data_IF_242117104414
#
_entry.id   IF_242117104414
#
_cell.length_a   1.000
_cell.length_b   1.000
_cell.length_c   1.000
_cell.angle_alpha   90.00
_cell.angle_beta   90.00
_cell.angle_gamma   90.00
#
_symmetry.space_group_name_H-M   'P 1'
#
loop_
_entity.id
_entity.type
_entity.pdbx_description
1 polymer ?
#
# COMPACT_ATOMS: atom_id res chain seq x y z
N UNK A 1 41.21 -20.27 54.05
CA UNK A 1 40.64 -19.06 53.57
C UNK A 1 41.62 -18.44 52.09
N UNK A 2 40.97 -18.24 51.19
CA UNK A 2 41.60 -17.10 50.01
C UNK A 2 40.23 -16.65 49.46
N UNK A 3 40.39 -15.68 49.96
CA UNK A 3 38.83 -14.51 49.26
C UNK A 3 39.76 -13.96 47.90
N UNK A 4 38.80 -14.64 46.95
CA UNK A 4 38.69 -14.01 45.77
C UNK A 4 38.00 -12.93 45.50
N UNK A 5 38.02 -12.01 45.33
CA UNK A 5 37.58 -10.13 45.08
C UNK A 5 37.65 -10.29 43.73
N UNK A 6 36.57 -10.51 43.08
CA UNK A 6 35.95 -9.97 41.44
C UNK A 6 35.84 -8.13 41.51
N UNK A 7 36.43 -7.63 40.56
CA UNK A 7 36.10 -6.29 40.17
C UNK A 7 34.60 -6.10 39.79
N UNK A 8 34.00 -5.15 40.83
CA UNK A 8 32.47 -4.82 39.87
C UNK A 8 32.89 -3.37 38.59
N UNK A 9 32.01 -4.31 37.34
CA UNK A 9 32.64 -3.28 36.26
C UNK A 9 30.98 -2.62 36.52
N UNK A 10 31.31 -1.35 36.37
CA UNK A 10 30.31 -0.72 35.96
C UNK A 10 29.56 -1.20 34.79
N UNK A 11 27.38 -1.41 35.34
CA UNK A 11 26.95 -1.69 34.04
C UNK A 11 26.79 -0.21 33.06
N UNK A 12 27.44 0.17 32.42
CA UNK A 12 27.20 1.18 31.38
C UNK A 12 25.81 0.77 30.71
N UNK A 13 24.79 1.33 31.51
CA UNK A 13 23.43 0.52 30.33
C UNK A 13 23.26 1.84 29.66
N UNK A 14 24.13 1.67 28.18
CA UNK A 14 23.96 2.00 26.73
C UNK A 14 22.54 1.80 26.44
N UNK A 15 21.62 2.90 26.39
CA UNK A 15 20.69 3.06 25.79
C UNK A 15 20.99 3.54 24.70
N UNK A 16 20.87 2.35 23.30
CA UNK A 16 21.38 2.75 22.51
C UNK A 16 19.62 3.04 21.66
N UNK A 17 19.61 4.67 21.81
CA UNK A 17 18.81 5.09 21.42
C UNK A 17 18.84 4.90 19.50
N UNK A 18 18.31 3.65 19.27
CA UNK A 18 17.85 3.56 17.77
C UNK A 18 17.05 4.33 17.41
N UNK A 19 17.40 5.49 17.01
CA UNK A 19 16.73 6.57 16.21
C UNK A 19 16.46 5.56 14.64
N UNK A 20 15.78 5.12 14.66
CA UNK A 20 14.86 4.42 13.46
C UNK A 20 14.43 5.77 12.76
N UNK A 21 14.88 6.75 11.76
CA UNK A 21 15.23 6.87 10.66
C UNK A 21 14.08 5.99 10.02
N UNK A 22 13.05 5.47 9.91
CA UNK A 22 12.38 5.11 8.77
C UNK A 22 12.41 6.25 7.92
N UNK A 23 12.89 6.21 7.21
CA UNK A 23 12.77 7.08 5.78
C UNK A 23 11.67 6.78 5.25
N UNK A 24 10.74 7.25 5.80
CA UNK A 24 8.73 6.85 5.04
C UNK A 24 8.91 7.23 4.03
N UNK A 25 8.65 6.13 3.08
CA UNK A 25 8.08 6.33 1.52
C UNK A 25 6.64 5.74 1.95
N UNK A 26 5.64 6.29 2.45
CA UNK A 26 3.99 6.22 2.34
C UNK A 26 4.30 7.11 0.56
N UNK A 27 3.80 6.43 -0.94
CA UNK A 27 4.04 6.83 -1.86
C UNK A 27 3.41 5.99 -2.80
N UNK A 28 2.30 5.98 -2.77
CA UNK A 28 0.85 5.19 -3.36
C UNK A 28 1.26 5.77 -5.14
N UNK A 29 1.04 4.81 -5.81
CA UNK A 29 1.25 5.42 -7.14
C UNK A 29 0.04 4.39 -7.94
N UNK A 30 -0.70 4.88 -9.05
CA UNK A 30 -1.98 4.52 -9.51
C UNK A 30 -1.87 4.51 -11.31
N UNK A 31 -1.92 3.65 -12.32
CA UNK A 31 -2.07 3.99 -13.59
C UNK A 31 -3.71 4.33 -13.46
N UNK A 32 -3.65 5.47 -14.77
CA UNK A 32 -5.18 5.86 -14.82
C UNK A 32 -5.39 4.71 -16.08
N UNK A 33 -6.85 4.79 -16.25
CA UNK A 33 -7.60 3.33 -16.64
C UNK A 33 -6.93 2.98 -18.18
N UNK A 34 -6.58 3.90 -18.69
CA UNK A 34 -6.14 3.56 -20.19
C UNK A 34 -4.65 3.40 -20.21
N UNK A 35 -3.84 3.09 -19.09
CA UNK A 35 -2.29 2.97 -18.92
C UNK A 35 -1.25 3.67 -19.66
N UNK A 36 -2.23 5.36 -19.81
CA UNK A 36 -0.83 6.12 -19.98
C UNK A 36 -0.26 7.32 -19.23
N UNK A 37 -0.97 7.35 -18.40
CA UNK A 37 -0.11 7.94 -16.76
C UNK A 37 -0.17 7.51 -15.87
N UNK A 38 0.55 7.55 -15.18
CA UNK A 38 0.81 7.50 -13.43
C UNK A 38 0.84 8.41 -12.75
N UNK A 39 0.14 8.32 -11.72
CA UNK A 39 0.30 9.13 -11.01
C UNK A 39 0.72 9.26 -9.82
N UNK A 40 1.82 9.30 -9.00
CA UNK A 40 2.78 9.57 -7.76
C UNK A 40 2.34 10.28 -6.96
N UNK A 41 2.26 10.02 -5.67
CA UNK A 41 2.13 10.93 -4.50
C UNK A 41 3.86 10.65 -3.89
N UNK A 42 4.02 11.82 -3.48
CA UNK A 42 5.29 11.80 -2.75
C UNK A 42 5.44 12.44 -1.47
N UNK A 43 6.39 11.51 -0.52
CA UNK A 43 6.75 12.11 0.83
C UNK A 43 8.06 12.09 1.24
N UNK A 44 8.21 12.84 2.24
CA UNK A 44 9.57 13.18 2.69
C UNK A 44 10.64 14.13 1.83
N UNK A 45 11.89 13.61 1.75
CA UNK A 45 12.83 13.91 1.23
C UNK A 45 12.09 14.99 -0.35
N UNK A 46 11.27 14.42 -0.61
CA UNK A 46 10.93 15.19 -1.69
C UNK A 46 8.66 14.84 -1.45
N UNK A 47 8.26 16.39 -1.80
CA UNK A 47 6.80 16.39 -1.42
C UNK A 47 6.15 16.90 -2.73
N UNK A 48 4.79 16.27 -3.07
CA UNK A 48 3.97 16.58 -4.20
C UNK A 48 3.16 15.39 -4.79
N UNK A 49 2.74 15.68 -5.78
CA UNK A 49 1.37 14.97 -6.40
C UNK A 49 2.27 15.48 -7.80
N UNK A 50 2.15 13.95 -8.50
CA UNK A 50 3.00 13.88 -9.74
C UNK A 50 2.57 12.76 -10.57
N UNK A 51 2.23 13.27 -12.19
CA UNK A 51 1.41 12.69 -13.25
C UNK A 51 2.61 12.43 -14.08
N UNK A 52 2.81 10.97 -14.44
CA UNK A 52 4.12 10.64 -15.74
C UNK A 52 2.94 10.50 -16.76
N UNK A 53 3.50 10.93 -17.71
CA UNK A 53 2.86 10.31 -19.20
C UNK A 53 4.20 9.77 -19.81
N UNK A 54 3.27 8.35 -19.54
CA UNK A 54 4.22 6.79 -19.78
C UNK A 54 5.32 6.80 -21.25
N UNK A 55 4.85 7.73 -22.31
CA UNK A 55 5.10 7.72 -23.45
C UNK A 55 6.03 8.24 -24.19
N UNK A 56 5.97 9.59 -23.43
CA UNK A 56 7.18 10.53 -23.50
C UNK A 56 8.08 10.86 -22.33
N UNK A 57 7.44 10.07 -21.30
CA UNK A 57 8.52 10.24 -19.74
C UNK A 57 7.81 11.92 -18.98
N UNK A 58 7.05 13.04 -19.70
CA UNK A 58 6.96 14.27 -19.46
C UNK A 58 6.44 14.00 -17.78
N UNK A 59 7.06 14.39 -16.98
CA UNK A 59 6.20 14.87 -15.54
C UNK A 59 5.51 16.29 -15.46
N UNK A 60 4.18 16.17 -14.83
CA UNK A 60 3.30 17.08 -14.54
C UNK A 60 3.08 17.58 -12.96
N UNK A 61 3.08 18.34 -12.57
CA UNK A 61 2.87 18.45 -10.72
C UNK A 61 1.80 18.88 -10.53
N UNK A 62 1.12 18.78 -9.76
CA UNK A 62 -0.56 18.78 -9.24
C UNK A 62 -0.09 20.49 -8.95
N UNK A 63 -1.06 21.36 -8.69
CA UNK A 63 -1.27 22.29 -8.52
C UNK A 63 -1.67 22.59 -6.99
N UNK A 64 -1.19 22.37 -6.08
CA UNK A 64 -1.34 21.79 -4.70
C UNK A 64 -1.86 22.98 -4.22
N UNK A 65 -2.50 23.39 -3.71
CA UNK A 65 -2.99 24.49 -2.81
C UNK A 65 -1.96 25.33 -1.62
N UNK A 66 -1.62 26.14 -0.92
CA UNK A 66 -0.52 26.61 -0.36
C UNK A 66 -0.50 25.76 1.09
N UNK A 67 -1.45 25.75 2.10
CA UNK A 67 -1.58 24.56 2.98
C UNK A 67 -0.91 22.98 2.43
N UNK A 68 -0.57 22.89 1.72
CA UNK A 68 -0.26 21.45 1.13
C UNK A 68 1.25 21.39 0.90
N UNK A 69 1.46 22.81 0.55
CA UNK A 69 3.04 22.70 0.25
C UNK A 69 4.09 22.73 1.19
N UNK A 70 5.00 21.72 0.37
CA UNK A 70 5.99 20.63 1.40
C UNK A 70 5.45 19.71 2.18
N UNK A 71 4.21 19.54 2.47
CA UNK A 71 3.50 18.76 2.48
C UNK A 71 3.63 17.46 2.36
N UNK A 72 3.87 15.95 2.95
CA UNK A 72 3.94 15.04 2.70
C UNK A 72 2.73 14.63 2.45
N UNK A 73 2.34 13.89 1.08
CA UNK A 73 1.59 13.31 0.49
C UNK A 73 1.87 11.54 0.63
N UNK A 74 0.90 11.01 1.74
CA UNK A 74 1.35 9.71 2.49
C UNK A 74 0.69 8.51 1.37
N UNK A 75 -0.79 9.03 0.81
CA UNK A 75 -0.88 8.18 -0.61
C UNK A 75 -1.94 8.84 -1.53
N UNK A 76 -2.11 7.60 -2.36
CA UNK A 76 -2.83 8.33 -3.78
C UNK A 76 -3.50 7.33 -4.38
N UNK A 77 -5.28 7.05 -4.41
CA UNK A 77 -6.22 6.01 -5.15
C UNK A 77 -6.22 6.82 -6.12
N UNK A 78 -6.81 6.20 -7.49
CA UNK A 78 -7.34 6.08 -8.63
C UNK A 78 -8.98 6.97 -7.98
N UNK A 79 -9.55 7.64 -7.88
CA UNK A 79 -10.98 8.44 -7.96
C UNK A 79 -12.10 7.76 -9.23
N UNK A 80 -13.22 8.82 -9.23
CA UNK A 80 -13.61 8.92 -10.73
C UNK A 80 -12.91 8.71 -12.02
N UNK A 81 -13.46 8.64 -13.28
CA UNK A 81 -13.00 9.02 -14.06
C UNK A 81 -11.87 10.76 -14.10
N UNK A 82 -10.73 9.88 -14.35
CA UNK A 82 -9.83 11.12 -15.03
C UNK A 82 -9.24 12.05 -13.04
N UNK A 83 -10.04 11.16 -11.88
CA UNK A 83 -9.45 11.73 -10.73
C UNK A 83 -8.57 10.94 -9.53
N UNK A 84 -7.51 11.89 -9.20
CA UNK A 84 -6.80 11.43 -8.10
C UNK A 84 -7.37 11.72 -6.63
N UNK A 85 -7.81 10.79 -5.94
CA UNK A 85 -7.60 10.73 -4.15
C UNK A 85 -6.53 10.80 -3.89
N UNK A 86 -6.09 11.80 -2.86
CA UNK A 86 -5.29 11.27 -1.97
C UNK A 86 -5.29 12.13 -0.37
N UNK A 87 -4.29 11.67 0.35
CA UNK A 87 -3.95 11.37 1.70
C UNK A 87 -3.33 12.80 1.99
N UNK A 88 -3.17 13.79 2.27
CA UNK A 88 -1.90 14.58 2.90
C UNK A 88 -2.87 15.61 4.50
N UNK A 89 -2.27 15.79 5.10
CA UNK A 89 -2.35 16.62 6.22
C UNK A 89 -4.07 16.18 7.22
N UNK A 90 -3.79 14.84 7.54
CA UNK A 90 -5.45 14.49 8.20
C UNK A 90 -6.39 14.78 7.24
N UNK A 91 -6.69 15.06 6.64
CA UNK A 91 -7.37 14.86 5.09
C UNK A 91 -7.19 13.99 3.55
N UNK A 92 -8.84 13.50 3.16
CA UNK A 92 -8.79 13.40 1.82
C UNK A 92 -8.99 14.34 1.12
N UNK A 93 -8.47 14.65 0.19
CA UNK A 93 -8.39 15.42 -0.98
C UNK A 93 -8.56 14.97 -2.61
N UNK A 94 -8.87 15.69 -3.36
CA UNK A 94 -9.23 14.98 -4.65
C UNK A 94 -8.04 15.85 -5.68
N UNK A 95 -7.44 15.59 -6.73
CA UNK A 95 -7.00 16.41 -8.31
C UNK A 95 -7.56 16.05 -9.03
N UNK A 96 -8.61 16.84 -9.70
CA UNK A 96 -9.06 16.74 -10.94
C UNK A 96 -8.25 17.59 -12.02
N UNK A 97 -7.47 17.37 -13.25
CA UNK A 97 -6.52 17.44 -13.68
C UNK A 97 -7.33 18.87 -14.78
N UNK A 98 -7.49 19.86 -15.25
CA UNK A 98 -7.88 21.07 -15.80
C UNK A 98 -9.26 21.29 -15.53
N UNK A 99 -9.67 21.40 -14.25
CA UNK A 99 -10.30 22.01 -13.52
C UNK A 99 -10.59 23.26 -12.80
N UNK A 100 -11.22 23.94 -13.19
CA UNK A 100 -11.22 25.74 -12.59
C UNK A 100 -10.84 25.40 -11.15
N UNK A 101 -10.92 24.62 -10.72
CA UNK A 101 -10.44 24.37 -8.46
C UNK A 101 -9.92 23.17 -8.65
N UNK A 102 -8.71 23.02 -9.41
CA UNK A 102 -8.11 21.56 -9.55
C UNK A 102 -7.76 20.28 -8.81
N UNK A 103 -7.61 21.23 -7.67
CA UNK A 103 -7.50 20.68 -5.98
C UNK A 103 -8.70 20.85 -4.74
N UNK A 104 -9.00 20.05 -4.05
CA UNK A 104 -10.30 20.17 -3.13
C UNK A 104 -9.92 19.31 -1.99
N UNK A 105 -10.89 19.75 -0.79
CA UNK A 105 -10.58 19.01 0.22
C UNK A 105 -11.59 18.44 -0.18
N UNK A 106 -11.72 17.13 0.32
CA UNK A 106 -12.93 16.05 0.74
C UNK A 106 -13.67 16.13 1.74
N UNK A 107 -12.84 15.49 2.72
CA UNK A 107 -13.23 14.90 3.74
C UNK A 107 -11.88 14.90 4.83
N UNK A 108 -12.03 15.43 6.39
CA UNK A 108 -11.28 14.78 6.82
C UNK A 108 -10.74 13.45 7.56
N UNK A 109 -10.15 12.98 7.49
CA UNK A 109 -9.64 11.71 7.82
C UNK A 109 -9.99 11.53 9.71
N UNK A 110 -9.99 12.35 10.23
CA UNK A 110 -10.81 12.25 11.76
C UNK A 110 -11.73 11.21 12.56
N UNK A 111 -11.72 10.46 12.88
CA UNK A 111 -10.96 10.81 14.16
C UNK A 111 -9.76 10.10 14.33
N UNK A 112 -9.40 9.29 12.93
CA UNK A 112 -8.33 8.28 12.63
C UNK A 112 -6.71 9.27 12.61
N UNK A 113 -6.00 8.47 13.70
CA UNK A 113 -4.27 9.32 13.56
C UNK A 113 -3.43 8.52 13.30
N UNK A 114 -2.59 9.23 12.34
CA UNK A 114 -1.95 8.95 11.17
C UNK A 114 -2.39 7.74 10.60
N UNK A 115 -3.25 8.22 9.80
CA UNK A 115 -4.10 8.05 8.55
C UNK A 115 -3.16 7.55 7.30
N UNK A 116 -3.28 6.39 6.79
CA UNK A 116 -2.16 5.92 5.85
C UNK A 116 -2.85 5.30 4.56
N UNK A 117 -2.31 4.50 3.64
CA UNK A 117 -3.00 3.60 2.60
C UNK A 117 -4.42 3.76 2.36
N UNK A 118 -4.72 4.91 1.59
CA UNK A 118 -5.64 5.35 0.87
C UNK A 118 -6.23 4.39 -0.21
N UNK A 119 -7.31 3.84 -0.28
CA UNK A 119 -8.26 3.11 -1.06
C UNK A 119 -9.63 3.37 -0.72
N UNK A 120 -10.25 3.07 -2.19
CA UNK A 120 -11.23 3.18 -2.37
C UNK A 120 -12.25 2.07 -3.78
N UNK A 121 -13.17 1.43 -3.04
CA UNK A 121 -14.17 0.29 -3.65
C UNK A 121 -14.49 1.09 -4.91
N UNK A 122 -14.36 0.79 -5.98
CA UNK A 122 -14.75 1.20 -7.28
C UNK A 122 -15.66 0.38 -7.92
N UNK A 123 -15.98 -0.70 -7.54
CA UNK A 123 -16.73 -1.91 -7.99
C UNK A 123 -18.56 -1.44 -7.76
N UNK A 124 -18.82 -1.17 -8.68
CA UNK A 124 -20.66 -0.67 -8.47
C UNK A 124 -21.06 -1.76 -7.98
N UNK A 125 -22.32 -1.54 -7.78
CA UNK A 125 -23.40 -2.76 -7.26
C UNK A 125 -23.39 -3.11 -6.06
N UNK A 126 -22.06 -2.71 -5.07
CA UNK A 126 -21.95 -3.61 -3.45
C UNK A 126 -22.81 -2.29 -2.80
N UNK A 127 -22.67 -3.08 -1.85
CA UNK A 127 -22.98 -1.87 -0.08
C UNK A 127 -21.76 -0.92 0.14
N UNK A 128 -20.48 -1.68 -0.36
CA UNK A 128 -19.79 -0.36 -0.49
C UNK A 128 -19.10 0.30 -1.83
N UNK A 129 -19.88 0.22 -2.49
CA UNK A 129 -19.62 1.31 -3.98
C UNK A 129 -19.11 2.86 -3.10
N UNK A 130 -17.73 3.09 -4.17
CA UNK A 130 -17.27 4.62 -3.74
C UNK A 130 -17.12 4.71 -1.86
N UNK A 131 -17.15 4.01 -1.30
CA UNK A 131 -16.25 3.75 0.01
C UNK A 131 -15.02 4.04 0.11
N UNK A 132 -14.59 4.91 0.92
CA UNK A 132 -13.28 5.37 0.90
C UNK A 132 -12.53 4.40 2.13
N UNK A 133 -11.15 4.37 2.21
CA UNK A 133 -10.51 3.59 3.34
C UNK A 133 -9.43 4.00 3.48
N UNK A 134 -9.00 4.03 5.09
CA UNK A 134 -7.52 4.18 5.13
C UNK A 134 -7.53 3.30 6.11
N UNK A 135 -5.58 2.85 6.05
CA UNK A 135 -5.46 2.56 7.33
C UNK A 135 -5.21 3.76 8.64
N UNK A 136 -4.90 3.17 9.83
CA UNK A 136 -4.44 4.17 11.17
C UNK A 136 -4.67 3.92 12.43
N UNK A 137 -4.75 4.90 13.23
CA UNK A 137 -4.85 4.18 14.92
C UNK A 137 -6.23 5.24 15.31
N UNK A 138 -6.54 4.63 16.57
CA UNK A 138 -7.47 5.42 17.22
C UNK A 138 -6.35 6.61 18.07
N UNK A 139 -5.55 6.05 18.36
CA UNK A 139 -4.66 7.07 18.98
C UNK A 139 -3.04 7.39 18.85
N UNK A 140 -2.80 8.20 18.99
CA UNK A 140 -1.18 8.92 18.72
C UNK A 140 -0.14 7.95 19.27
N UNK A 141 -0.48 7.47 20.65
CA UNK A 141 0.72 6.79 21.30
C UNK A 141 0.21 4.73 20.84
N UNK A 142 -0.44 4.33 19.93
CA UNK A 142 -0.66 3.30 19.32
C UNK A 142 0.53 2.58 18.82
N UNK A 143 1.22 1.56 19.41
CA UNK A 143 2.08 0.49 18.77
C UNK A 143 2.12 -0.24 17.81
N UNK A 144 0.09 -0.25 17.34
CA UNK A 144 0.01 -0.89 16.26
C UNK A 144 0.23 -0.69 14.79
N UNK A 145 0.61 -1.21 13.72
CA UNK A 145 0.49 -0.56 12.33
C UNK A 145 -0.72 0.00 12.17
N UNK A 146 -1.64 -0.30 12.70
CA UNK A 146 -3.16 0.23 12.62
C UNK A 146 -4.08 -0.70 11.83
N UNK A 147 -5.52 -0.25 12.04
CA UNK A 147 -6.41 -1.27 11.07
C UNK A 147 -7.24 -0.01 9.99
N UNK A 148 -8.10 -1.05 9.29
CA UNK A 148 -8.47 0.02 8.47
C UNK A 148 -9.98 0.73 9.04
N UNK A 149 -10.08 1.96 8.47
CA UNK A 149 -11.53 2.59 8.95
C UNK A 149 -11.66 3.28 7.42
N UNK A 150 -13.28 3.03 7.24
CA UNK A 150 -14.64 3.53 6.56
C UNK A 150 -14.98 4.25 6.15
N UNK A 151 -15.42 4.83 4.78
CA UNK A 151 -16.59 6.25 5.23
C UNK A 151 -17.42 5.82 3.84
N UNK A 152 -18.49 5.82 4.29
CA UNK A 152 -19.50 5.38 3.00
C UNK A 152 -19.56 6.78 2.51
N UNK A 153 -20.13 7.06 0.98
CA UNK A 153 -20.39 7.67 0.30
C UNK A 153 -21.63 8.89 1.01
N UNK A 154 -22.00 9.88 1.02
CA UNK A 154 -22.71 10.64 1.34
C UNK A 154 -23.57 10.94 2.91
N UNK A 155 -22.64 9.74 3.39
CA UNK A 155 -23.01 9.43 5.60
C UNK A 155 -22.86 11.24 6.19
N UNK A 156 -23.79 11.14 7.19
CA UNK A 156 -24.20 12.57 7.31
C UNK A 156 -23.32 12.72 8.63
N UNK A 157 -22.87 11.67 9.02
CA UNK A 157 -21.53 11.73 10.11
C UNK A 157 -20.09 11.56 9.31
N UNK A 158 -19.50 13.20 9.27
CA UNK A 158 -18.24 13.35 8.58
C UNK A 158 -17.36 12.20 8.80
N UNK A 159 -17.64 11.80 9.77
CA UNK A 159 -15.93 10.88 10.47
C UNK A 159 -15.91 9.45 9.41
N UNK A 160 -14.65 9.12 9.46
CA UNK A 160 -14.05 7.63 8.90
C UNK A 160 -14.36 6.82 10.38
N UNK A 161 -15.13 5.46 10.42
CA UNK A 161 -15.48 4.37 11.24
C UNK A 161 -14.75 2.98 10.89
N UNK A 162 -14.32 2.82 12.59
CA UNK A 162 -13.35 1.51 12.47
C UNK A 162 -14.60 0.22 11.52
N UNK A 163 -13.26 -0.33 10.97
CA UNK A 163 -13.55 -1.90 10.25
C UNK A 163 -12.77 -2.77 11.33
N UNK A 164 -13.79 -3.51 11.81
CA UNK A 164 -13.34 -4.88 12.54
C UNK A 164 -12.74 -5.49 11.97
N UNK A 165 -11.35 -5.66 12.50
CA UNK A 165 -10.63 -7.04 12.05
C UNK A 165 -10.32 -8.03 13.40
N UNK A 166 -11.01 -9.19 12.64
CA UNK A 166 -11.22 -10.30 13.86
C UNK A 166 -10.33 -11.78 13.24
N UNK A 167 -9.47 -11.29 14.25
CA UNK A 167 -8.35 -12.45 14.12
C UNK A 167 -6.75 -12.06 12.84
N UNK A 168 -7.25 -10.92 12.63
CA UNK A 168 -6.60 -10.53 11.38
C UNK A 168 -5.69 -9.19 11.98
N UNK A 169 -4.32 -9.02 12.43
CA UNK A 169 -3.71 -7.69 12.97
C UNK A 169 -3.02 -7.13 12.16
N UNK A 170 -2.84 -5.89 12.23
CA UNK A 170 -2.14 -4.93 11.03
C UNK A 170 -2.21 -4.81 10.27
N UNK A 171 -4.00 -5.32 9.78
CA UNK A 171 -4.37 -4.84 8.27
C UNK A 171 -4.14 -3.51 7.71
N UNK A 172 -2.66 -3.61 6.65
CA UNK A 172 -2.84 -2.31 5.72
C UNK A 172 -2.72 -2.79 3.93
N UNK A 173 -2.01 -1.59 3.29
CA UNK A 173 -2.38 -1.73 2.35
C UNK A 173 -3.30 -2.37 0.98
N UNK A 174 -4.71 -1.89 1.60
CA UNK A 174 -5.89 -2.44 0.74
C UNK A 174 -5.74 -1.98 -0.76
N UNK A 175 -6.23 -3.06 -1.42
CA UNK A 175 -6.35 -2.34 -3.20
C UNK A 175 -7.67 -3.38 -3.25
N UNK A 176 -8.59 -2.83 -4.05
CA UNK A 176 -9.53 -3.61 -4.85
C UNK A 176 -9.01 -4.22 -6.22
N UNK A 177 -9.04 -5.32 -6.73
CA UNK A 177 -9.00 -5.58 -8.32
C UNK A 177 -10.43 -5.25 -8.95
N UNK A 178 -10.19 -4.97 -10.04
CA UNK A 178 -11.08 -4.84 -11.08
C UNK A 178 -12.33 -5.49 -11.16
N UNK A 179 -12.12 -6.74 -10.41
CA UNK A 179 -13.51 -7.57 -10.65
C UNK A 179 -14.41 -7.81 -8.85
N UNK A 180 -13.66 -6.52 -8.32
CA UNK A 180 -13.63 -5.96 -6.76
C UNK A 180 -13.83 -6.90 -5.70
N UNK A 181 -12.58 -7.85 -5.66
CA UNK A 181 -12.05 -8.91 -4.55
C UNK A 181 -10.89 -7.63 -4.08
N UNK A 182 -11.33 -7.35 -2.75
CA UNK A 182 -9.89 -7.02 -1.71
C UNK A 182 -8.73 -7.81 -1.49
N UNK A 183 -8.17 -7.36 -1.47
CA UNK A 183 -6.29 -7.76 -1.52
C UNK A 183 -5.90 -6.94 -0.17
N UNK A 184 -5.19 -7.10 0.81
CA UNK A 184 -4.31 -6.21 1.72
C UNK A 184 -3.10 -7.30 2.22
N UNK A 185 -2.80 -6.63 3.16
CA UNK A 185 -1.32 -6.76 3.84
C UNK A 185 -1.84 -6.65 4.89
N UNK A 186 -1.17 -8.23 5.68
CA UNK A 186 -0.73 -8.39 7.47
C UNK A 186 0.07 -9.25 7.39
N UNK A 187 0.73 -9.32 8.70
CA UNK A 187 2.03 -10.13 8.74
C UNK A 187 3.04 -9.85 7.90
N UNK A 188 2.99 -8.99 6.83
CA UNK A 188 4.11 -8.97 5.76
C UNK A 188 3.64 -10.15 5.06
N UNK A 189 2.31 -10.46 4.70
CA UNK A 189 2.23 -11.62 3.75
C UNK A 189 0.83 -10.61 2.84
N UNK A 190 0.48 -11.44 1.79
CA UNK A 190 -0.55 -11.33 1.17
C UNK A 190 -1.95 -11.92 1.45
N UNK A 191 -2.80 -11.26 1.25
CA UNK A 191 -4.41 -11.28 1.93
C UNK A 191 -5.26 -11.43 1.33
N UNK A 192 -6.55 -12.32 1.01
CA UNK A 192 -7.28 -11.99 0.42
C UNK A 192 -8.55 -11.92 1.14
N UNK A 193 -9.57 -10.75 1.02
CA UNK A 193 -10.80 -10.86 2.03
C UNK A 193 -11.97 -9.72 1.52
N UNK A 194 -12.92 -8.98 2.15
CA UNK A 194 -13.51 -8.25 1.78
C UNK A 194 -14.16 -7.55 3.54
N UNK A 195 -14.82 -7.19 3.31
CA UNK A 195 -15.77 -6.57 4.22
C UNK A 195 -17.31 -6.66 4.73
N UNK A 196 -17.10 -7.50 5.47
CA UNK A 196 -19.06 -7.58 5.79
C UNK A 196 -19.49 -7.11 6.48
N UNK A 197 -20.88 -6.34 5.71
CA UNK A 197 -21.50 -5.40 6.28
C UNK A 197 -23.14 -6.11 6.74
N UNK A 198 -23.50 -6.65 7.79
CA UNK A 198 -24.35 -7.17 8.25
C UNK A 198 -25.60 -6.28 8.97
N UNK A 199 -26.70 -6.32 8.62
CA UNK A 199 -27.41 -5.37 9.32
C UNK A 199 -27.79 -5.74 10.31
N UNK A 200 -27.42 -6.71 11.31
CA UNK A 200 -27.36 -7.39 12.27
C UNK A 200 -26.43 -6.58 13.26
N UNK A 201 -25.81 -5.37 12.86
CA UNK A 201 -24.63 -4.80 13.65
C UNK A 201 -25.10 -3.11 13.43
N UNK A 202 -26.38 -2.85 13.29
CA UNK A 202 -27.36 -1.82 13.66
C UNK A 202 -27.30 -1.57 14.92
N UNK A 203 -26.40 -1.52 15.70
CA UNK A 203 -26.35 -0.43 17.20
C UNK A 203 -24.38 -0.44 17.10
N UNK A 204 -23.43 -1.03 16.76
CA UNK A 204 -22.32 -1.51 16.77
C UNK A 204 -21.74 0.09 15.84
N UNK A 205 -20.87 0.99 16.25
CA UNK A 205 -19.96 2.34 15.47
C UNK A 205 -19.19 1.78 14.72
N UNK A 206 -18.97 1.01 14.20
CA UNK A 206 -18.34 0.17 13.00
C UNK A 206 -18.79 0.16 11.57
N UNK A 207 -18.11 0.00 10.54
CA UNK A 207 -18.15 0.26 8.94
C UNK A 207 -18.99 -1.66 8.69
N UNK A 208 -17.95 -2.31 9.45
CA UNK A 208 -18.37 -3.82 9.09
C UNK A 208 -17.15 -4.43 10.12
N UNK A 209 -17.21 -5.74 9.33
CA UNK A 209 -16.27 -7.02 9.55
C UNK A 209 -15.09 -7.42 8.54
N UNK A 210 -14.23 -6.67 8.21
CA UNK A 210 -13.21 -7.32 7.96
C UNK A 210 -12.67 -9.11 7.89
N UNK A 211 -12.88 -9.88 6.85
CA UNK A 211 -12.86 -11.24 6.33
C UNK A 211 -11.62 -11.86 5.63
N UNK A 212 -10.94 -12.69 5.91
CA UNK A 212 -10.20 -13.13 4.63
C UNK A 212 -9.43 -14.35 5.32
N UNK A 213 -8.78 -14.68 4.46
CA UNK A 213 -7.49 -15.92 4.16
C UNK A 213 -6.09 -15.24 3.49
N UNK A 214 -4.96 -15.94 4.37
CA UNK A 214 -3.51 -15.72 3.85
C UNK A 214 -3.58 -15.99 2.35
N UNK A 215 -3.31 -15.88 1.42
CA UNK A 215 -3.38 -16.15 -0.08
C UNK A 215 -1.62 -16.46 -0.59
N UNK A 216 -0.74 -15.23 -0.20
CA UNK A 216 0.56 -15.30 -0.42
C UNK A 216 1.34 -15.32 0.06
N UNK A 217 2.06 -16.00 1.19
CA UNK A 217 3.26 -16.11 2.09
C UNK A 217 4.57 -15.69 1.74
N UNK A 218 4.98 -14.25 0.91
CA UNK A 218 5.83 -14.28 0.84
C UNK A 218 6.95 -13.60 1.28
N UNK A 219 6.44 -13.17 2.57
CA UNK A 219 7.52 -12.86 3.59
C UNK A 219 8.95 -13.76 3.83
N UNK A 220 10.03 -13.23 3.87
CA UNK A 220 11.05 -13.45 4.09
C UNK A 220 11.26 -13.47 5.46
N UNK A 221 12.04 -14.12 6.16
CA UNK A 221 12.75 -13.93 7.70
C UNK A 221 13.89 -14.92 7.84
N UNK A 222 15.02 -13.65 7.86
CA UNK A 222 16.36 -14.36 8.17
C UNK A 222 16.64 -13.71 9.89
N UNK A 223 17.12 -15.07 10.17
CA UNK A 223 17.37 -14.59 12.22
C UNK A 223 18.78 -14.30 12.46
N UNK A 224 19.29 -13.39 11.52
CA UNK A 224 20.09 -12.67 11.83
C UNK A 224 20.24 -11.27 11.50
N UNK A 225 19.78 -10.59 12.98
CA UNK A 225 19.07 -8.68 12.63
C UNK A 225 20.21 -8.11 12.02
N UNK A 226 21.74 -8.50 11.96
CA UNK A 226 22.03 -7.88 11.82
C UNK A 226 22.60 -7.57 9.93
N UNK A 227 21.44 -9.02 9.31
CA UNK A 227 21.65 -8.61 7.81
C UNK A 227 20.41 -8.12 7.01
N UNK A 228 20.79 -7.40 6.65
CA UNK A 228 19.54 -6.69 6.00
C UNK A 228 18.22 -7.96 4.96
N UNK A 229 18.45 -8.99 5.12
CA UNK A 229 17.95 -9.95 4.68
C UNK A 229 16.42 -10.59 4.75
N UNK A 230 15.80 -9.39 5.80
CA UNK A 230 14.56 -9.81 5.82
C UNK A 230 13.42 -8.92 5.00
N UNK A 231 12.68 -9.87 4.09
CA UNK A 231 11.79 -8.48 3.54
C UNK A 231 10.30 -9.19 3.63
N UNK A 232 9.59 -8.03 3.68
CA UNK A 232 8.26 -8.36 4.12
C UNK A 232 7.21 -7.36 2.58
N UNK A 233 6.05 -8.06 2.32
CA UNK A 233 5.56 -7.11 1.12
C UNK A 233 5.11 -5.70 1.99
N UNK A 234 5.28 -4.57 0.86
CA UNK A 234 5.27 -3.12 1.53
C UNK A 234 4.01 -2.59 0.46
N UNK A 235 3.75 -3.28 -0.79
CA UNK A 235 2.63 -2.47 -1.92
C UNK A 235 2.18 -4.19 -2.19
N UNK A 236 0.87 -3.96 -2.71
CA UNK A 236 0.01 -4.93 -3.48
C UNK A 236 0.01 -3.95 -4.47
N UNK A 237 -1.04 -4.55 -6.13
CA UNK A 237 -1.28 -4.24 -7.14
C UNK A 237 -1.92 -5.42 -7.68
N UNK A 238 -3.12 -5.60 -8.00
CA UNK A 238 -3.85 -6.85 -8.89
C UNK A 238 -4.18 -6.09 -9.85
N UNK A 239 -3.23 -7.06 -10.98
CA UNK A 239 -3.30 -6.54 -12.61
C UNK A 239 -3.73 -7.69 -13.40
N UNK A 240 -5.12 -8.00 -14.09
CA UNK A 240 -5.03 -9.07 -14.64
C UNK A 240 -5.25 -10.70 -13.94
N UNK A 241 -4.67 -11.87 -13.89
CA UNK A 241 -5.02 -12.67 -13.42
C UNK A 241 -3.35 -13.00 -12.33
N UNK A 242 -3.14 -11.79 -12.21
CA UNK A 242 -1.70 -12.19 -11.09
C UNK A 242 -2.10 -10.44 -9.48
N UNK A 243 -1.23 -11.17 -8.98
CA UNK A 243 -1.09 -10.06 -7.87
C UNK A 243 0.08 -10.13 -7.83
N UNK A 244 0.86 -8.65 -8.26
CA UNK A 244 2.49 -8.12 -8.15
C UNK A 244 2.26 -7.46 -6.57
N UNK A 245 4.02 -7.80 -6.17
CA UNK A 245 4.18 -7.55 -4.95
C UNK A 245 5.53 -6.79 -4.69
N UNK A 246 5.73 -5.91 -4.47
CA UNK A 246 6.68 -4.93 -3.82
C UNK A 246 7.11 -5.51 -2.12
N UNK A 247 8.14 -6.66 -2.45
CA UNK A 247 8.88 -6.80 -1.53
C UNK A 247 9.94 -6.01 -0.95
N UNK A 248 10.00 -5.53 0.44
CA UNK A 248 11.10 -4.44 0.95
C UNK A 248 11.49 -5.07 2.60
N UNK A 249 12.99 -4.82 2.36
CA UNK A 249 13.84 -4.99 3.50
C UNK A 249 14.49 -3.95 3.89
N UNK A 250 15.66 -3.78 4.59
CA UNK A 250 16.26 -2.71 5.49
C UNK A 250 17.18 -2.08 4.30
N UNK A 251 18.04 -3.05 3.36
CA UNK A 251 18.52 -2.50 2.11
C UNK A 251 18.03 -3.33 1.32
N UNK A 252 17.37 -3.67 0.79
CA UNK A 252 16.87 -4.47 -0.65
C UNK A 252 15.62 -4.64 -0.75
N UNK A 253 14.75 -4.64 -2.26
CA UNK A 253 13.59 -4.44 -2.58
C UNK A 253 13.31 -6.03 -3.76
N UNK A 254 12.62 -6.20 -3.89
CA UNK A 254 12.39 -7.41 -5.14
C UNK A 254 10.69 -6.84 -5.66
N UNK A 255 10.85 -6.82 -6.91
CA UNK A 255 8.96 -6.69 -7.55
C UNK A 255 8.97 -8.55 -7.98
N UNK A 256 8.00 -9.10 -7.09
CA UNK A 256 7.30 -10.20 -7.48
C UNK A 256 5.89 -10.10 -7.74
N UNK A 257 5.45 -11.38 -8.75
CA UNK A 257 4.08 -11.67 -8.96
C UNK A 257 3.88 -13.20 -8.58
N UNK A 258 2.70 -13.11 -8.11
CA UNK A 258 2.19 -14.10 -7.51
C UNK A 258 0.45 -14.23 -8.04
N UNK A 259 0.21 -15.77 -9.15
CA UNK A 259 -1.11 -15.78 -9.78
C UNK A 259 -1.85 -15.55 -8.35
N UNK A 260 -3.19 -14.91 -8.50
CA UNK A 260 -4.56 -14.26 -8.41
C UNK A 260 -5.45 -15.69 -7.98
N UNK A 261 -5.75 -15.94 -7.12
CA UNK A 261 -6.47 -17.32 -6.82
C UNK A 261 -7.99 -17.41 -7.88
N UNK A 262 -7.88 -18.47 -8.65
CA UNK A 262 -9.27 -18.57 -9.52
C UNK A 262 -10.58 -18.40 -9.02
N UNK A 263 -11.19 -18.53 -8.01
CA UNK A 263 -12.23 -18.36 -6.86
C UNK A 263 -11.59 -17.50 -5.79
N UNK A 264 -12.18 -16.42 -5.51
CA UNK A 264 -12.07 -16.11 -4.09
C UNK A 264 -12.21 -17.28 -3.22
N UNK A 265 -11.40 -17.26 -2.24
CA UNK A 265 -10.73 -17.86 -0.97
C UNK A 265 -12.25 -17.66 0.28
N UNK A 266 -12.58 -16.56 0.20
CA UNK A 266 -13.20 -15.74 0.91
C UNK A 266 -14.29 -14.70 0.26
N UNK A 267 -15.61 -15.40 0.57
CA UNK A 267 -16.92 -13.98 -0.13
C UNK A 267 -17.51 -13.76 0.81
N UNK A 268 -17.68 -11.76 1.33
CA UNK A 268 -18.11 -11.42 2.79
C UNK A 268 -19.20 -11.65 2.48
N UNK A 269 -20.21 -12.23 1.55
CA UNK A 269 -21.88 -12.44 1.23
C UNK A 269 -21.82 -13.99 1.54
N UNK A 270 -21.10 -14.55 2.22
CA UNK A 270 -21.31 -15.86 2.63
C UNK A 270 -20.96 -16.45 3.84
N UNK A 271 -21.83 -17.02 4.41
CA UNK A 271 -21.33 -18.01 5.74
C UNK A 271 -19.90 -19.01 5.51
N UNK A 272 -19.63 -19.07 4.31
CA UNK A 272 -18.40 -20.20 3.66
C UNK A 272 -16.95 -19.31 4.23
N UNK A 273 -16.41 -20.66 4.95
CA UNK A 273 -14.88 -20.17 5.16
C UNK A 273 -14.32 -21.30 4.82
N UNK A 274 -13.13 -20.86 4.13
CA UNK A 274 -11.96 -21.74 3.70
C UNK A 274 -11.28 -22.78 4.65
N UNK A 275 -12.05 -23.88 4.15
CA UNK A 275 -11.12 -24.80 4.81
C UNK A 275 -9.64 -24.44 5.17
N UNK A 276 -8.98 -25.29 6.08
CA UNK A 276 -7.50 -25.35 6.17
C UNK A 276 -6.82 -26.19 4.70
N UNK A 277 -7.15 -27.03 4.16
CA UNK A 277 -6.47 -27.16 3.34
C UNK A 277 -6.68 -26.68 1.75
N UNK A 278 -7.98 -26.24 1.99
CA UNK A 278 -8.14 -24.66 0.54
C UNK A 278 -7.03 -23.85 1.20
N UNK A 279 -6.92 -23.31 2.23
CA UNK A 279 -5.89 -22.36 2.38
C UNK A 279 -4.75 -22.61 2.03
N UNK A 280 -4.19 -23.88 2.53
CA UNK A 280 -3.02 -24.51 2.22
C UNK A 280 -2.37 -24.42 0.70
N UNK A 281 -3.41 -25.05 0.44
CA UNK A 281 -3.16 -25.52 -1.21
C UNK A 281 -3.20 -24.03 -1.94
N UNK A 282 -3.92 -23.16 -2.06
CA UNK A 282 -4.07 -21.66 -2.48
C UNK A 282 -2.58 -21.13 -1.66
N UNK A 283 -1.65 -21.44 -1.06
CA UNK A 283 -0.41 -21.01 -0.40
C UNK A 283 0.87 -21.58 -0.83
N UNK A 284 0.41 -22.54 -1.03
CA UNK A 284 1.69 -23.86 -1.92
C UNK A 284 1.37 -23.00 -3.26
N UNK A 285 0.14 -23.05 -3.91
CA UNK A 285 0.29 -22.78 -5.26
C UNK A 285 0.81 -21.24 -5.41
N UNK A 286 0.66 -20.39 -4.81
CA UNK A 286 1.08 -19.06 -4.50
C UNK A 286 2.79 -19.12 -4.88
N UNK A 287 3.43 -19.71 -3.60
CA UNK A 287 4.77 -19.89 -3.23
C UNK A 287 5.46 -20.29 -4.79
N UNK A 288 4.47 -21.73 -5.40
CA UNK A 288 5.10 -22.65 -6.47
C UNK A 288 5.03 -21.55 -7.65
N UNK A 289 3.97 -21.21 -7.70
CA UNK A 289 3.70 -19.93 -9.02
C UNK A 289 4.37 -18.65 -8.43
N UNK A 290 5.32 -17.94 -8.38
CA UNK A 290 5.44 -16.91 -7.67
C UNK A 290 6.72 -16.44 -8.80
N UNK A 291 7.08 -16.07 -8.97
CA UNK A 291 7.94 -15.09 -10.58
C UNK A 291 8.83 -13.98 -10.04
N UNK A 292 9.98 -13.87 -9.78
CA UNK A 292 10.63 -12.67 -9.39
C UNK A 292 10.96 -12.08 -10.70
N UNK A 293 10.01 -11.06 -10.79
CA UNK A 293 10.44 -10.12 -12.12
C UNK A 293 11.70 -9.26 -11.92
N UNK A 294 11.98 -8.47 -10.30
CA UNK A 294 12.88 -8.13 -10.62
C UNK A 294 13.68 -8.16 -9.22
N UNK A 295 14.56 -8.46 -8.82
CA UNK A 295 15.54 -8.77 -7.75
C UNK A 295 16.84 -7.54 -7.24
N UNK A 296 16.89 -7.23 -6.49
CA UNK A 296 18.24 -6.31 -5.46
C UNK A 296 18.20 -4.77 -6.54
N UNK A 297 16.79 -4.70 -5.76
CA UNK A 297 16.26 -3.26 -6.21
C UNK A 297 16.55 -2.45 -4.81
N UNK A 298 17.49 -1.29 -4.67
CA UNK A 298 17.68 -0.31 -3.32
C UNK A 298 16.31 0.35 -2.69
N UNK A 299 16.10 1.69 -2.46
CA UNK A 299 15.20 2.23 -2.17
C UNK A 299 13.98 2.24 -3.01
N UNK A 300 13.08 1.49 -3.42
CA UNK A 300 12.15 1.65 -4.33
C UNK A 300 10.74 2.28 -3.71
N UNK A 301 9.92 3.13 -4.65
CA UNK A 301 8.46 3.85 -4.18
C UNK A 301 7.93 3.93 -5.30
N UNK A 302 6.62 4.30 -5.25
CA UNK A 302 5.51 4.55 -5.89
C UNK A 302 5.20 3.46 -6.76
N UNK A 303 5.12 2.48 -6.55
CA UNK A 303 4.93 0.89 -6.89
C UNK A 303 3.24 1.01 -7.70
N UNK A 304 3.23 0.66 -8.57
CA UNK A 304 2.02 0.05 -8.92
C UNK A 304 1.72 -0.81 -10.24
N UNK A 305 0.95 -1.65 -10.41
CA UNK A 305 0.73 -2.13 -11.68
C UNK A 305 -0.40 -2.31 -12.20
N UNK A 306 -0.58 -2.62 -13.51
CA UNK A 306 -2.18 -2.60 -14.58
C UNK A 306 -1.81 -3.71 -15.38
N UNK A 307 -2.75 -4.07 -16.26
CA UNK A 307 -3.59 -4.87 -17.57
C UNK A 307 -3.96 -3.96 -18.26
N UNK A 308 -2.96 -4.05 -19.56
CA UNK A 308 -3.75 -3.14 -20.53
C UNK A 308 -4.04 -3.84 -21.85
N UNK A 309 -4.69 -4.63 -22.60
CA UNK A 309 -4.92 -5.30 -23.56
C UNK A 309 -4.47 -6.73 -23.52
N UNK A 310 -4.43 -7.03 -21.93
CA UNK A 310 -3.93 -8.32 -21.87
C UNK A 310 -2.12 -8.34 -21.60
N UNK A 311 -1.94 -7.22 -21.63
CA UNK A 311 -0.27 -6.87 -21.25
C UNK A 311 -0.16 -6.19 -20.17
N UNK A 312 0.81 -7.09 -19.11
CA UNK A 312 0.93 -6.54 -17.75
C UNK A 312 1.78 -5.39 -17.71
N UNK A 313 2.13 -4.03 -16.63
CA UNK A 313 2.83 -3.12 -16.73
C UNK A 313 2.89 -2.92 -15.11
N UNK A 314 4.29 -2.93 -14.90
CA UNK A 314 4.45 -2.47 -13.51
C UNK A 314 5.31 -1.30 -13.46
N UNK A 315 4.86 -0.04 -12.91
CA UNK A 315 5.42 0.85 -12.70
C UNK A 315 6.29 1.39 -11.52
N UNK A 316 7.08 1.68 -11.61
CA UNK A 316 8.28 1.99 -10.02
C UNK A 316 9.20 2.69 -10.35
N UNK A 317 9.60 3.58 -9.22
CA UNK A 317 11.08 4.65 -8.91
C UNK A 317 11.89 3.86 -8.17
N UNK A 318 12.83 3.65 -8.79
CA UNK A 318 14.11 3.72 -8.07
C UNK A 318 14.88 5.33 -7.70
N UNK A 319 15.82 4.70 -6.49
CA UNK A 319 16.61 6.00 -6.12
C UNK A 319 17.85 6.48 -7.37
N UNK A 320 18.33 5.43 -7.76
CA UNK A 320 19.48 5.49 -8.68
C UNK A 320 18.73 4.33 -9.78
N UNK A 321 18.92 5.06 -10.86
CA UNK A 321 18.73 4.17 -12.61
C UNK A 321 20.29 3.63 -12.54
N UNK A 322 20.19 2.47 -13.30
CA UNK A 322 21.44 1.90 -13.76
C UNK A 322 22.79 2.94 -14.31
N UNK A 323 22.19 3.44 -14.63
CA UNK A 323 23.04 4.85 -15.26
C UNK A 323 23.60 5.81 -14.28
N UNK A 324 22.99 5.64 -12.95
CA UNK A 324 23.65 6.46 -11.92
C UNK A 324 22.81 8.04 -12.23
N UNK A 325 22.15 8.37 -12.93
CA UNK A 325 21.50 9.68 -13.56
C UNK A 325 20.13 10.30 -12.15
N UNK A 326 20.78 9.84 -11.25
CA UNK A 326 19.13 10.27 -10.05
C UNK A 326 18.05 8.98 -9.93
N UNK A 327 16.93 9.31 -9.07
CA UNK A 327 15.87 8.90 -9.16
C UNK A 327 14.93 8.13 -10.68
N UNK A 328 15.42 6.97 -10.85
CA UNK A 328 14.75 6.64 -12.03
C UNK A 328 13.05 6.11 -12.03
N UNK A 329 12.35 6.96 -13.30
CA UNK A 329 11.11 6.17 -13.48
C UNK A 329 11.18 5.50 -14.60
N UNK A 330 10.75 4.09 -13.92
CA UNK A 330 10.89 2.57 -13.89
C UNK A 330 9.30 2.13 -14.77
N UNK A 331 9.81 1.11 -16.07
CA UNK A 331 8.43 0.86 -16.33
C UNK A 331 8.36 -0.76 -16.98
N UNK A 332 7.85 -1.90 -16.76
CA UNK A 332 8.24 -3.09 -17.00
C UNK A 332 7.13 -3.37 -17.77
N UNK A 333 7.20 -4.10 -18.84
CA UNK A 333 5.79 -4.20 -20.21
C UNK A 333 5.91 -5.91 -19.99
N UNK A 334 5.97 -6.63 -19.15
CA UNK A 334 5.43 -8.14 -19.05
C UNK A 334 6.65 -8.80 -19.79
N UNK A 335 7.62 -8.57 -20.60
CA UNK A 335 8.91 -9.64 -20.26
C UNK A 335 9.96 -8.72 -20.69
N UNK A 336 11.09 -9.48 -20.36
CA UNK A 336 12.57 -8.32 -20.42
C UNK A 336 12.95 -7.75 -19.27
N UNK A 337 13.76 -7.00 -19.36
CA UNK A 337 14.11 -5.99 -18.04
C UNK A 337 13.74 -5.01 -18.39
N UNK A 338 12.83 -4.30 -17.10
CA UNK A 338 12.09 -2.59 -16.86
C UNK A 338 12.96 -1.96 -18.01
N UNK A 339 12.27 -0.72 -18.37
CA UNK A 339 13.24 0.21 -18.91
C UNK A 339 13.21 1.44 -18.27
N UNK A 340 14.12 2.49 -18.07
CA UNK A 340 13.78 3.96 -17.84
C UNK A 340 12.84 5.04 -18.44
N UNK A 341 11.70 5.52 -18.19
CA UNK A 341 11.16 6.24 -18.95
C UNK A 341 11.25 7.35 -18.40
N UNK A 342 12.14 8.01 -17.16
CA UNK A 342 12.17 9.40 -17.31
C UNK A 342 12.98 9.43 -16.06
N UNK A 343 13.38 10.77 -15.90
CA UNK A 343 13.95 10.60 -14.32
C UNK A 343 13.33 12.04 -13.56
N UNK A 344 13.46 12.17 -12.73
CA UNK A 344 13.45 13.17 -11.94
C UNK A 344 14.04 14.39 -12.07
N UNK A 345 13.91 15.69 -11.73
CA UNK A 345 15.05 16.34 -11.68
C UNK A 345 15.98 16.36 -10.34
N UNK A 346 17.24 16.15 -10.86
CA UNK A 346 18.25 16.49 -9.63
C UNK A 346 17.75 17.64 -8.78
N UNK A 347 17.70 17.73 -7.49
CA UNK A 347 17.41 18.67 -6.52
C UNK A 347 18.88 18.92 -6.30
#
# INVERSE_FOLDING_TARGET
MNAFKLPAAPVSVFIALALSFQSGIAGDAFFSKDGRTVTIALCNARSGLLQVDIASGKITEAPLPQELKDECIESVARGGDGEALFLAKDAVWVWTPGAATPVKRVYSTAPVVGAADLFVVTQSGTPLTDCLFVSGNEAADASSAGTFYGRKPGSKGKAFVSVFCRRVGNATGGVFSDDGRLFFLSDGDVWEGGIQTDDDDAGLERLGTLVGARIAPLAISNTDEANGGGQWVHHIAPAGNWIYALLRGRHMATIVRTPMPARPLYAPSSDDFPTVKAQLEAMAQSLTKTEILIEDLDDTFGFCATEIGGRPRVFYCTRTDAEGKGPGLMLWEGTGKARAIGHFSAD
#
